data_IF_821262292805
#
_entry.id   IF_821262292805
#
_cell.length_a   1.000
_cell.length_b   1.000
_cell.length_c   1.000
_cell.angle_alpha   90.00
_cell.angle_beta   90.00
_cell.angle_gamma   90.00
#
_symmetry.space_group_name_H-M   'P 1'
#
loop_
_entity.id
_entity.type
_entity.pdbx_description
1 polymer ?
#
# COMPACT_ATOMS: atom_id res chain seq x y z
N UNK A 1 -23.25 -3.46 20.07
CA UNK A 1 -23.61 -3.06 18.86
C UNK A 1 -22.20 -3.11 18.26
N UNK A 2 -22.75 -3.73 16.35
CA UNK A 2 -21.40 -3.48 15.69
C UNK A 2 -21.25 -2.20 15.41
N UNK A 3 -19.58 -1.71 14.99
CA UNK A 3 -19.64 -0.85 14.30
C UNK A 3 -20.55 -0.36 13.07
N UNK A 4 -20.93 0.97 12.79
CA UNK A 4 -21.74 1.23 11.94
C UNK A 4 -20.41 1.59 10.73
N UNK A 5 -21.00 0.67 9.55
CA UNK A 5 -19.99 0.84 8.33
C UNK A 5 -20.57 1.55 7.13
N UNK A 6 -20.29 2.63 6.78
CA UNK A 6 -20.89 3.91 5.36
C UNK A 6 -20.75 2.68 4.35
N UNK A 7 -19.87 2.16 3.76
CA UNK A 7 -19.82 1.21 2.57
C UNK A 7 -19.37 0.02 2.43
N UNK A 8 -19.72 -0.53 1.16
CA UNK A 8 -19.62 -2.07 1.35
C UNK A 8 -18.55 -1.82 -0.19
N UNK A 9 -17.68 -2.53 -0.67
CA UNK A 9 -16.81 -2.97 -1.82
C UNK A 9 -16.34 -4.57 -2.32
N UNK A 10 -17.17 -4.75 -3.21
CA UNK A 10 -16.54 -6.01 -3.62
C UNK A 10 -15.12 -6.53 -4.23
N UNK A 11 -14.83 -7.43 -4.47
CA UNK A 11 -13.96 -7.70 -4.47
C UNK A 11 -12.77 -7.53 -5.70
N UNK A 12 -13.62 -6.72 -6.58
CA UNK A 12 -13.53 -6.09 -8.38
C UNK A 12 -12.68 -4.44 -7.59
N UNK A 13 -13.78 -4.52 -6.95
CA UNK A 13 -13.69 -2.67 -6.32
C UNK A 13 -12.14 -2.69 -5.41
N UNK A 14 -11.83 -3.66 -4.78
CA UNK A 14 -10.54 -3.76 -4.02
C UNK A 14 -9.57 -3.79 -4.30
N UNK A 15 -9.41 -4.18 -5.74
CA UNK A 15 -8.25 -4.32 -6.29
C UNK A 15 -7.90 -2.83 -6.81
N UNK A 16 -8.69 -2.18 -6.58
CA UNK A 16 -8.17 -0.64 -7.15
C UNK A 16 -8.17 0.20 -5.92
N UNK A 17 -8.33 0.00 -4.52
CA UNK A 17 -8.34 0.44 -3.57
C UNK A 17 -6.87 0.96 -3.37
N UNK A 18 -6.41 1.95 -2.92
CA UNK A 18 -5.14 2.05 -2.34
C UNK A 18 -4.96 3.60 -1.54
N UNK A 19 -4.67 3.17 -0.25
CA UNK A 19 -4.69 4.63 0.15
C UNK A 19 -3.43 4.70 1.16
N UNK A 20 -2.56 5.85 0.56
CA UNK A 20 -1.30 6.30 1.14
C UNK A 20 -1.24 6.80 2.38
N UNK A 21 -0.04 6.22 3.15
CA UNK A 21 0.01 6.29 4.28
C UNK A 21 1.41 6.76 4.64
N UNK A 22 1.77 8.21 5.53
CA UNK A 22 2.60 8.93 4.86
C UNK A 22 2.42 10.12 5.36
N UNK A 23 3.41 11.18 5.04
CA UNK A 23 3.52 12.71 5.29
C UNK A 23 4.47 13.24 3.79
N UNK A 24 4.52 14.05 4.01
CA UNK A 24 5.25 14.94 2.74
C UNK A 24 6.60 15.05 3.26
N UNK A 25 7.69 14.30 2.59
CA UNK A 25 9.08 14.02 2.86
C UNK A 25 9.49 13.27 3.76
N UNK A 26 8.50 12.15 4.65
CA UNK A 26 8.31 10.92 5.28
C UNK A 26 8.65 9.74 4.11
N UNK A 27 8.45 9.92 3.02
CA UNK A 27 8.15 8.42 2.00
C UNK A 27 6.73 8.01 2.55
N UNK A 28 5.80 7.69 1.46
CA UNK A 28 4.38 7.15 1.72
C UNK A 28 4.68 5.13 1.56
N UNK A 29 3.64 4.21 2.01
CA UNK A 29 3.42 3.00 1.66
C UNK A 29 2.51 3.02 1.32
N UNK A 30 1.32 2.44 1.18
CA UNK A 30 -0.33 2.27 0.69
C UNK A 30 -0.36 1.45 0.91
N UNK A 31 -1.88 1.52 1.81
CA UNK A 31 -2.68 -0.05 2.10
C UNK A 31 -4.17 -0.18 1.10
N UNK A 32 -3.75 -1.46 0.20
CA UNK A 32 -4.43 -1.99 -0.33
C UNK A 32 -5.96 -2.38 0.65
N UNK A 33 -7.15 -1.94 -0.72
CA UNK A 33 -8.12 -2.56 -0.44
C UNK A 33 -8.52 -4.07 0.58
N UNK A 34 -7.88 -4.87 0.21
CA UNK A 34 -7.41 -6.29 0.56
C UNK A 34 -6.84 -6.43 2.01
N UNK A 35 -6.32 -5.17 2.43
CA UNK A 35 -5.17 -5.21 3.70
C UNK A 35 -3.77 -5.19 3.32
N UNK A 36 -3.67 -5.52 2.02
CA UNK A 36 -2.26 -5.64 1.61
C UNK A 36 -1.48 -4.12 1.66
N UNK A 37 0.38 -4.16 1.84
CA UNK A 37 0.90 -2.91 1.90
C UNK A 37 1.70 -2.97 0.27
N UNK A 38 1.53 -1.86 -0.41
CA UNK A 38 2.18 -1.95 -1.65
C UNK A 38 2.84 -0.41 -1.82
N UNK A 39 3.20 0.04 -2.74
CA UNK A 39 3.73 1.32 -3.16
C UNK A 39 3.86 1.50 -2.26
N UNK A 40 5.87 1.20 -2.30
CA UNK A 40 6.43 1.67 -1.18
C UNK A 40 7.59 2.81 -1.58
N UNK A 41 6.89 4.25 -1.64
CA UNK A 41 7.51 4.94 -1.78
C UNK A 41 8.46 6.13 -1.01
N UNK A 42 9.20 5.19 -0.45
CA UNK A 42 10.59 5.53 0.62
C UNK A 42 11.77 6.21 0.12
N UNK A 43 12.59 7.30 0.78
CA UNK A 43 13.69 8.18 0.26
C UNK A 43 13.72 8.60 -0.72
N UNK A 44 12.59 9.47 -1.17
CA UNK A 44 12.44 10.04 -2.27
C UNK A 44 12.24 9.34 -3.58
N UNK A 45 12.35 8.13 -3.42
CA UNK A 45 12.08 7.03 -4.76
C UNK A 45 10.60 6.72 -5.06
N UNK A 46 10.41 7.09 -6.06
CA UNK A 46 8.72 6.61 -7.03
C UNK A 46 8.98 5.48 -6.77
N UNK A 47 8.28 4.10 -6.64
CA UNK A 47 7.91 2.90 -6.37
C UNK A 47 6.63 2.29 -6.29
N UNK A 48 5.38 3.45 -7.13
CA UNK A 48 4.15 2.17 -7.59
C UNK A 48 4.45 1.15 -7.97
N UNK A 49 3.23 0.42 -7.51
CA UNK A 49 3.60 -1.03 -7.86
C UNK A 49 4.19 -1.66 -7.00
N UNK A 50 5.54 -1.50 -6.45
CA UNK A 50 6.25 -1.86 -5.88
C UNK A 50 5.64 -2.73 -4.58
N UNK A 51 5.74 -4.10 -4.61
CA UNK A 51 5.50 -4.94 -3.57
C UNK A 51 6.57 -5.76 -2.80
N UNK A 52 6.89 -5.52 -2.00
CA UNK A 52 8.33 -6.42 -1.07
C UNK A 52 8.21 -7.93 -0.80
N UNK A 53 8.64 -8.65 -1.35
CA UNK A 53 8.48 -10.15 -1.21
C UNK A 53 8.82 -11.16 -2.25
N UNK A 54 9.59 -12.27 -1.95
CA UNK A 54 10.16 -13.22 -2.82
C UNK A 54 10.94 -12.97 -3.83
N UNK A 55 9.92 -12.20 -5.10
CA UNK A 55 10.92 -12.08 -5.90
C UNK A 55 11.89 -10.86 -6.19
N UNK A 56 12.20 -10.38 -4.64
CA UNK A 56 12.85 -9.20 -4.64
C UNK A 56 13.65 -9.36 -2.92
N UNK A 57 13.51 -10.89 -2.25
CA UNK A 57 13.73 -11.30 -1.20
C UNK A 57 14.87 -11.07 -0.43
N UNK A 58 15.99 -10.87 -1.20
CA UNK A 58 17.26 -10.09 -0.67
C UNK A 58 17.73 -8.58 -1.27
N UNK A 59 17.17 -8.08 -1.88
CA UNK A 59 17.61 -6.48 -2.36
C UNK A 59 16.82 -6.19 -1.22
N UNK A 60 17.76 -4.87 -0.24
CA UNK A 60 17.30 -4.31 0.33
C UNK A 60 16.26 -3.08 -0.55
N UNK A 61 15.18 -2.64 0.18
CA UNK A 61 14.34 -1.66 -0.26
C UNK A 61 15.45 -0.13 -0.43
N UNK A 62 16.47 0.07 0.26
CA UNK A 62 16.97 1.22 0.33
C UNK A 62 18.44 0.89 -0.72
N UNK A 63 18.72 -0.29 -1.23
CA UNK A 63 19.82 -0.49 -2.55
C UNK A 63 19.78 -0.14 -3.42
#
# INVERSE_FOLDING_TARGET
MPFPILNYYDKDHLSRIALPLGGIGTGTVSLGGRGDLRDWEIMNRPAKGFIPGDRFGCMPFFA
#
